data_IF_601453176423
#
_entry.id   IF_601453176423
#
_cell.length_a   1.000
_cell.length_b   1.000
_cell.length_c   1.000
_cell.angle_alpha   90.00
_cell.angle_beta   90.00
_cell.angle_gamma   90.00
#
_symmetry.space_group_name_H-M   'P 1'
#
loop_
_entity.id
_entity.type
_entity.pdbx_description
1 polymer ?
#
# COMPACT_ATOMS: atom_id res chain seq x y z
N UNK A 1 23.76 -0.03 -22.12
CA UNK A 1 22.97 -1.06 -20.85
C UNK A 1 21.45 -0.42 -20.12
N UNK A 2 20.33 -0.97 -21.01
CA UNK A 2 19.53 0.17 -20.50
C UNK A 2 19.19 -0.15 -18.95
N UNK A 3 19.21 1.12 -18.53
CA UNK A 3 18.60 0.40 -16.64
C UNK A 3 17.17 0.37 -17.18
N UNK A 4 16.54 -1.17 -17.12
CA UNK A 4 15.19 -1.26 -17.31
C UNK A 4 14.73 -0.55 -15.82
N UNK A 5 13.83 0.04 -16.37
CA UNK A 5 13.37 1.05 -15.07
C UNK A 5 11.98 -0.19 -13.83
N UNK A 6 12.41 -0.99 -13.27
CA UNK A 6 11.27 -1.38 -12.60
C UNK A 6 9.97 -0.84 -12.15
N UNK A 7 8.89 -1.36 -12.18
CA UNK A 7 7.74 -0.94 -11.78
C UNK A 7 7.75 -0.80 -10.56
N UNK A 8 7.27 0.18 -9.99
CA UNK A 8 6.94 0.57 -8.36
C UNK A 8 5.55 0.49 -7.93
N UNK A 9 5.14 -1.03 -7.30
CA UNK A 9 4.01 -0.87 -6.65
C UNK A 9 4.27 -0.87 -5.67
N UNK A 10 2.83 0.18 -4.90
CA UNK A 10 2.20 0.03 -3.62
C UNK A 10 1.29 -0.66 -3.52
N UNK A 11 0.89 -1.88 -2.68
CA UNK A 11 -0.24 -2.38 -2.00
C UNK A 11 -0.50 -1.63 -1.19
N UNK A 12 -1.92 -1.13 -0.72
CA UNK A 12 -2.43 -0.40 0.52
C UNK A 12 -3.31 -1.43 0.95
N UNK A 13 -3.59 -2.16 2.47
CA UNK A 13 -4.44 -2.27 2.93
C UNK A 13 -4.35 -1.53 4.28
N UNK A 14 -6.01 -1.36 4.76
CA UNK A 14 -6.46 -0.69 6.05
C UNK A 14 -6.12 -1.33 7.28
N UNK A 15 -5.58 -2.61 7.58
CA UNK A 15 -5.34 -3.04 8.70
C UNK A 15 -4.79 -4.61 8.26
N UNK A 16 -3.40 -5.21 8.95
CA UNK A 16 -3.30 -6.31 8.54
C UNK A 16 -3.29 -7.26 9.86
N UNK A 17 -4.56 -7.48 10.22
CA UNK A 17 -5.14 -8.39 11.63
C UNK A 17 -4.84 -10.13 10.87
N UNK A 18 -4.62 -11.01 11.62
CA UNK A 18 -4.64 -12.56 11.30
C UNK A 18 -6.31 -12.56 10.15
N UNK A 19 -6.02 -13.45 9.21
CA UNK A 19 -7.17 -13.89 8.21
C UNK A 19 -6.52 -13.68 6.97
N UNK A 20 -7.82 -14.39 6.06
CA UNK A 20 -7.03 -14.65 4.66
C UNK A 20 -6.85 -13.85 3.24
N UNK A 21 -7.79 -12.82 3.83
CA UNK A 21 -7.09 -11.52 2.83
C UNK A 21 -5.86 -11.07 3.22
N UNK A 22 -5.33 -10.38 4.21
CA UNK A 22 -4.50 -10.76 4.33
C UNK A 22 -3.00 -11.53 3.66
N UNK A 23 -3.58 -13.11 4.11
CA UNK A 23 -2.81 -13.84 2.99
C UNK A 23 -2.93 -14.05 1.65
N UNK A 24 -4.06 -13.42 1.11
CA UNK A 24 -4.12 -13.11 -0.20
C UNK A 24 -3.36 -12.28 -0.57
N UNK A 25 -2.85 -10.85 0.30
CA UNK A 25 -2.57 -9.96 -0.36
C UNK A 25 -0.99 -10.06 -0.24
N UNK A 26 -0.49 -11.05 0.83
CA UNK A 26 1.12 -10.87 0.98
C UNK A 26 1.84 -12.19 0.03
N UNK A 27 0.47 -13.34 -0.31
CA UNK A 27 0.79 -14.21 -1.26
C UNK A 27 1.18 -13.55 -2.98
N UNK A 28 0.11 -12.37 -2.77
CA UNK A 28 0.13 -11.81 -4.52
C UNK A 28 1.39 -11.13 -4.20
N UNK A 29 2.33 -10.29 -3.40
CA UNK A 29 3.16 -9.54 -3.03
C UNK A 29 3.99 -10.62 -3.36
N UNK A 30 4.33 -11.82 -3.31
CA UNK A 30 5.23 -12.28 -2.77
C UNK A 30 5.77 -13.33 -4.30
N UNK A 31 4.82 -13.80 -5.16
CA UNK A 31 4.50 -14.11 -6.40
C UNK A 31 4.66 -12.82 -7.96
N UNK A 32 5.08 -11.90 -6.93
CA UNK A 32 5.29 -10.69 -8.51
C UNK A 32 6.89 -10.75 -8.70
N UNK A 33 7.49 -10.91 -9.66
CA UNK A 33 8.67 -10.91 -10.41
C UNK A 33 9.48 -9.82 -9.71
N UNK A 34 10.67 -10.27 -9.20
CA UNK A 34 11.28 -8.97 -8.22
C UNK A 34 12.33 -8.88 -9.66
N UNK A 35 12.76 -9.15 -10.57
CA UNK A 35 13.31 -8.21 -11.71
C UNK A 35 12.32 -7.26 -12.74
N UNK A 36 11.25 -7.38 -12.35
CA UNK A 36 10.36 -6.13 -12.86
C UNK A 36 9.62 -5.70 -12.52
N UNK A 37 9.28 -5.89 -11.18
CA UNK A 37 8.57 -4.86 -9.78
C UNK A 37 9.59 -5.01 -8.35
N UNK A 38 9.50 -3.29 -8.10
CA UNK A 38 9.12 -2.96 -6.81
C UNK A 38 8.49 -2.86 -6.01
N UNK A 39 8.28 -3.89 -4.59
CA UNK A 39 6.76 -3.87 -4.36
C UNK A 39 6.88 -3.66 -2.94
N UNK A 40 6.07 -2.44 -2.62
CA UNK A 40 5.75 -2.02 -1.28
C UNK A 40 4.46 -2.33 -0.32
N UNK A 41 4.44 -2.64 1.15
CA UNK A 41 2.84 -2.95 1.31
C UNK A 41 3.07 -1.33 2.60
N UNK A 42 1.72 -1.28 2.39
CA UNK A 42 1.45 0.41 3.85
C UNK A 42 -0.38 -0.31 3.91
N UNK A 43 0.23 -0.45 5.46
CA UNK A 43 -1.45 -0.70 6.46
C UNK A 43 -1.33 0.90 7.26
N UNK A 44 -1.99 0.75 8.27
CA UNK A 44 -1.67 1.27 9.80
C UNK A 44 -0.72 0.82 10.57
N UNK A 45 -0.04 1.79 11.47
CA UNK A 45 1.04 0.76 12.21
C UNK A 45 0.73 -0.19 13.16
N UNK A 46 1.19 -1.49 13.38
CA UNK A 46 0.74 -2.68 13.61
C UNK A 46 0.07 -3.90 12.96
N UNK A 47 -0.01 -4.63 13.13
CA UNK A 47 -0.56 -6.06 12.96
C UNK A 47 0.09 -7.34 13.13
N UNK A 48 -0.48 -8.58 13.47
CA UNK A 48 0.12 -9.54 13.22
C UNK A 48 1.11 -10.19 12.31
N UNK A 49 0.55 -9.85 11.25
CA UNK A 49 1.27 -9.93 9.96
C UNK A 49 2.44 -9.22 9.86
N UNK A 50 2.66 -7.76 10.42
CA UNK A 50 3.85 -7.05 10.02
C UNK A 50 5.10 -7.69 9.76
N UNK A 51 5.32 -8.51 9.97
CA UNK A 51 6.72 -9.65 10.31
C UNK A 51 6.66 -9.85 8.38
N UNK A 52 5.78 -10.88 8.48
CA UNK A 52 5.03 -11.40 6.90
C UNK A 52 5.14 -10.56 5.97
N UNK A 53 4.71 -9.41 6.33
CA UNK A 53 5.14 -8.44 5.35
C UNK A 53 6.01 -8.15 5.37
N UNK A 54 6.99 -7.91 6.13
CA UNK A 54 8.19 -7.37 5.86
C UNK A 54 9.57 -8.45 5.59
N UNK A 55 9.36 -10.24 5.19
CA UNK A 55 9.59 -10.83 4.74
C UNK A 55 9.57 -11.18 3.36
N UNK A 56 7.95 -10.46 2.30
CA UNK A 56 7.61 -10.46 0.97
C UNK A 56 8.11 -9.58 0.37
N UNK A 57 7.46 -8.08 1.16
CA UNK A 57 7.40 -6.83 0.11
C UNK A 57 9.08 -6.02 0.65
N UNK A 58 9.59 -5.27 -0.07
CA UNK A 58 10.50 -4.57 0.22
C UNK A 58 10.49 -3.60 0.59
N UNK A 59 9.57 -2.62 1.53
CA UNK A 59 9.52 -2.35 2.14
C UNK A 59 7.86 -1.95 3.01
N UNK A 60 7.74 -2.28 4.22
CA UNK A 60 6.26 -2.01 5.26
C UNK A 60 6.36 -1.04 5.79
N UNK A 61 5.31 0.27 4.73
CA UNK A 61 5.21 1.50 5.25
C UNK A 61 4.43 1.54 6.09
N UNK A 62 4.45 2.34 7.10
CA UNK A 62 3.07 2.84 7.98
C UNK A 62 2.25 3.67 7.51
N UNK A 63 0.97 4.17 7.63
CA UNK A 63 -0.06 5.59 7.37
C UNK A 63 -0.58 5.26 8.78
N UNK A 64 -0.04 5.96 9.58
CA UNK A 64 -0.56 6.51 11.30
C UNK A 64 -1.99 7.25 11.31
N UNK A 65 -2.06 7.65 9.58
CA UNK A 65 -3.49 8.71 9.92
C UNK A 65 -5.26 7.55 9.19
N UNK A 66 -4.35 6.32 8.45
CA UNK A 66 -5.08 5.08 7.97
C UNK A 66 -5.74 4.34 9.24
N UNK A 67 -7.04 4.79 10.02
CA UNK A 67 -7.11 3.80 10.79
C UNK A 67 -8.72 3.59 10.19
N UNK A 68 -8.54 1.99 11.45
CA UNK A 68 -9.74 1.08 11.13
C UNK A 68 -11.23 1.95 11.18
N UNK A 69 -11.09 2.38 12.35
CA UNK A 69 -12.61 3.12 12.27
C UNK A 69 -12.83 4.74 11.22
N UNK A 70 -14.10 4.36 11.33
CA UNK A 70 -14.37 5.56 10.47
C UNK A 70 -14.67 6.69 11.11
N UNK A 71 -13.61 8.12 10.28
CA UNK A 71 -13.61 9.42 11.06
C UNK A 71 -13.01 10.08 9.82
N UNK A 72 -14.12 10.65 9.52
CA UNK A 72 -13.88 11.94 8.37
C UNK A 72 -13.02 12.87 8.37
N UNK A 73 -12.60 13.20 9.67
CA UNK A 73 -10.88 13.84 9.92
C UNK A 73 -10.14 13.49 9.55
N UNK A 74 -9.90 12.10 10.24
CA UNK A 74 -8.28 11.29 10.00
C UNK A 74 -8.75 10.52 9.08
N UNK A 75 -9.59 10.84 7.69
CA UNK A 75 -9.44 9.75 6.76
C UNK A 75 -8.94 11.41 5.60
N UNK A 76 -9.65 12.45 5.95
CA UNK A 76 -8.93 12.91 4.65
C UNK A 76 -7.19 13.19 5.27
N UNK A 77 -6.92 13.27 6.44
CA UNK A 77 -5.22 13.49 6.82
C UNK A 77 -4.59 11.85 6.06
N UNK A 78 -5.32 10.83 6.22
CA UNK A 78 -4.87 9.83 5.21
C UNK A 78 -4.61 9.42 3.81
N UNK A 79 -5.81 10.04 3.42
CA UNK A 79 -5.46 10.88 1.93
C UNK A 79 -4.12 11.79 1.81
N UNK A 80 -4.18 12.52 2.54
CA UNK A 80 -3.13 13.33 2.03
C UNK A 80 -1.46 12.63 2.71
N UNK A 81 -1.72 12.32 3.87
CA UNK A 81 -0.53 11.28 4.06
C UNK A 81 0.32 10.59 2.76
N UNK A 82 -1.16 9.58 2.39
CA UNK A 82 -1.21 8.91 1.53
C UNK A 82 -0.65 9.26 0.22
N UNK A 83 -1.16 10.52 -0.26
CA UNK A 83 -0.70 11.21 -1.54
C UNK A 83 0.96 11.82 -1.68
N UNK A 84 1.54 12.07 -0.29
CA UNK A 84 2.54 12.25 -0.28
C UNK A 84 3.55 11.08 -0.21
N UNK A 85 3.13 10.34 0.13
CA UNK A 85 3.98 8.78 0.06
C UNK A 85 4.14 8.61 -1.17
N UNK A 86 2.81 8.50 -1.92
CA UNK A 86 2.75 8.04 -3.61
C UNK A 86 3.93 8.67 -4.41
N UNK A 87 3.84 10.06 -4.06
CA UNK A 87 4.52 11.35 -4.81
C UNK A 87 6.50 11.42 -4.69
N UNK A 88 6.41 11.15 -3.09
CA UNK A 88 7.99 10.94 -2.19
C UNK A 88 8.71 10.03 -3.14
N UNK A 89 8.19 8.56 -2.89
CA UNK A 89 8.43 7.28 -3.15
C UNK A 89 8.20 7.16 -4.87
N UNK A 90 7.69 8.01 -5.67
CA UNK A 90 7.16 7.99 -7.24
C UNK A 90 6.77 6.01 -7.53
N UNK A 91 5.41 6.29 -7.16
CA UNK A 91 4.95 4.74 -7.18
C UNK A 91 4.31 4.92 -8.23
N UNK A 92 4.71 3.70 -9.48
CA UNK A 92 3.81 3.90 -10.73
C UNK A 92 2.14 3.09 -10.39
N UNK A 93 2.04 2.36 -9.74
CA UNK A 93 0.74 1.78 -9.80
C UNK A 93 0.41 1.79 -8.04
N UNK A 94 -0.98 2.14 -7.92
CA UNK A 94 -1.67 1.40 -6.09
C UNK A 94 -2.22 0.27 -6.13
N UNK A 95 -2.24 -0.68 -5.62
CA UNK A 95 -2.74 -1.51 -5.63
C UNK A 95 -3.60 -1.45 -4.28
N UNK A 96 -5.09 -1.50 -4.29
CA UNK A 96 -6.26 -1.30 -2.89
C UNK A 96 -6.70 -2.50 -2.73
N UNK A 97 -6.74 -2.92 -0.99
CA UNK A 97 -7.61 -4.31 -0.50
C UNK A 97 -7.85 -3.62 0.58
N UNK A 98 -9.23 -4.11 0.19
CA UNK A 98 -10.34 -3.44 1.96
C UNK A 98 -11.51 -2.77 0.76
N UNK A 99 -12.54 -2.45 1.34
CA UNK A 99 -13.01 -1.49 1.18
C UNK A 99 -13.06 -0.13 1.44
N UNK A 100 -11.89 0.40 3.00
CA UNK A 100 -12.08 1.78 3.28
C UNK A 100 -10.41 2.07 2.48
N UNK A 101 -9.17 1.33 2.33
CA UNK A 101 -8.26 1.39 1.63
C UNK A 101 -8.72 1.68 -0.18
N UNK A 102 -9.58 1.23 -0.32
CA UNK A 102 -10.00 1.41 -2.14
C UNK A 102 -10.28 2.93 -2.37
N UNK A 103 -11.40 2.82 -1.18
CA UNK A 103 -12.11 4.42 -1.00
C UNK A 103 -11.49 5.38 -1.33
N UNK A 104 -10.63 5.08 -0.36
CA UNK A 104 -9.33 6.67 0.28
C UNK A 104 -8.12 6.34 -1.17
N UNK A 105 -7.89 5.35 -1.13
CA UNK A 105 -6.57 4.77 -2.23
C UNK A 105 -7.19 5.85 -3.68
N UNK A 106 -8.08 5.24 -4.10
CA UNK A 106 -8.79 5.97 -5.08
C UNK A 106 -8.83 7.52 -5.62
N UNK A 107 -9.09 7.84 -4.35
CA UNK A 107 -8.94 9.78 -4.71
C UNK A 107 -7.30 9.89 -4.28
N UNK A 108 -6.82 9.56 -3.90
CA UNK A 108 -5.11 9.53 -3.19
C UNK A 108 -4.16 9.38 -4.56
N UNK A 109 -4.62 8.20 -5.07
CA UNK A 109 -4.01 7.68 -6.69
C UNK A 109 -4.43 9.14 -7.69
N UNK A 110 -5.76 9.28 -7.42
CA UNK A 110 -6.09 10.10 -8.97
C UNK A 110 -5.64 11.66 -8.51
N UNK A 111 -5.76 12.30 -6.81
CA UNK A 111 -4.42 13.45 -6.79
C UNK A 111 -2.43 13.05 -6.86
N UNK A 112 -2.44 11.79 -6.89
CA UNK A 112 -0.82 12.24 -7.03
C UNK A 112 -1.10 11.43 -8.50
N UNK A 113 -1.65 11.50 -9.47
CA UNK A 113 -1.38 11.22 -10.84
C UNK A 113 -0.73 9.68 -10.79
N UNK A 114 -1.07 8.29 -9.74
CA UNK A 114 -0.95 7.08 -9.99
C UNK A 114 -2.56 6.25 -10.07
N UNK A 115 -2.07 5.56 -10.97
CA UNK A 115 -2.91 4.65 -11.44
C UNK A 115 -3.67 3.65 -10.11
N UNK A 116 -4.79 3.12 -10.12
CA UNK A 116 -5.26 2.08 -9.26
C UNK A 116 -5.38 0.56 -10.12
#
# INVERSE_FOLDING_TARGET
>A
MSTTHRVRILHLITKLPYGGAQDNTLLSIAGLDRAVYDVDIASSPGGDWDERARAVARQRLSLHQLQHQMAPARDLLAIAELVRLLRRERYDILHTHSSKAGLLGRIAGRLARVPL
#
